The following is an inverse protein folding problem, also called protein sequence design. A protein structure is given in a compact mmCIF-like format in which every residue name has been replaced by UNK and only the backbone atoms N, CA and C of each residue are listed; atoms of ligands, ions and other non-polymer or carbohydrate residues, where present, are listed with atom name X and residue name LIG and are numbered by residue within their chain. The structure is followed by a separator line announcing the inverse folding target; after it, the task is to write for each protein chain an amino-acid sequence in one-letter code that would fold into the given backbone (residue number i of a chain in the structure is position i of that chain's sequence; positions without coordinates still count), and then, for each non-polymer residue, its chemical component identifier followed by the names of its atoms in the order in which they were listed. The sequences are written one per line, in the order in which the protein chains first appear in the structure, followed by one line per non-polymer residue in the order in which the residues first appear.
data_IF_057725951019
#
_entry.id   IF_057725951019
#
_cell.length_a   1.000
_cell.length_b   1.000
_cell.length_c   1.000
_cell.angle_alpha   90.00
_cell.angle_beta   90.00
_cell.angle_gamma   90.00
#
_symmetry.space_group_name_H-M   'P 1'
#
loop_
_entity.id
_entity.type
_entity.pdbx_description
1 polymer ?
2 non-polymer ?
3 water ?
#
# COMPACT_ATOMS: atom_id res chain seq x y z
N UNK A 3 -6.42 4.88 17.95
CA UNK A 3 -6.27 3.53 18.60
C UNK A 3 -6.34 2.49 17.50
N UNK A 5 -9.15 3.62 15.50
CA UNK A 5 -9.83 4.77 14.94
C UNK A 5 -8.85 5.64 14.16
N UNK A 6 -7.66 5.87 14.75
CA UNK A 6 -6.64 6.69 14.09
C UNK A 6 -6.19 6.06 12.76
N UNK A 7 -5.92 4.75 12.77
CA UNK A 7 -5.58 4.00 11.54
C UNK A 7 -6.67 4.16 10.47
N UNK A 8 -7.91 4.11 10.92
CA UNK A 8 -9.07 4.25 10.05
C UNK A 8 -9.16 5.67 9.45
N UNK A 9 -8.91 6.69 10.25
CA UNK A 9 -8.79 8.04 9.76
C UNK A 9 -7.68 8.18 8.70
N UNK A 10 -6.49 7.67 8.99
CA UNK A 10 -5.36 7.74 8.06
C UNK A 10 -5.65 7.03 6.73
N UNK A 11 -6.10 5.76 6.80
CA UNK A 11 -6.50 4.93 5.62
C UNK A 11 -7.40 5.70 4.67
N UNK A 12 -8.47 6.26 5.23
CA UNK A 12 -9.52 6.89 4.46
C UNK A 12 -9.04 8.20 3.83
N UNK A 14 -5.99 8.56 2.92
CA UNK A 14 -5.10 8.10 1.86
C UNK A 14 -5.96 7.58 0.72
N UNK A 15 -7.01 6.87 1.06
CA UNK A 15 -7.99 6.44 0.06
C UNK A 15 -8.49 7.66 -0.76
N UNK A 16 -8.93 8.75 -0.09
CA UNK A 16 -9.34 9.98 -0.81
C UNK A 16 -8.31 10.45 -1.83
N UNK A 17 -7.08 10.69 -1.36
CA UNK A 17 -6.00 11.08 -2.28
C UNK A 17 -5.94 10.16 -3.53
N UNK A 18 -6.17 8.88 -3.35
CA UNK A 18 -6.01 7.90 -4.46
C UNK A 18 -7.11 8.03 -5.50
N UNK A 19 -8.34 8.10 -5.00
CA UNK A 19 -9.53 8.39 -5.78
C UNK A 19 -9.33 9.54 -6.74
N UNK A 20 -8.81 10.69 -6.28
CA UNK A 20 -8.64 11.90 -7.15
C UNK A 20 -7.86 11.60 -8.46
N UNK A 21 -6.95 10.62 -8.38
CA UNK A 21 -5.97 10.31 -9.41
C UNK A 21 -6.45 9.30 -10.43
N UNK A 22 -7.48 8.54 -10.06
CA UNK A 22 -8.04 7.42 -10.86
C UNK A 22 -8.45 7.72 -12.32
N UNK A 23 -9.18 8.81 -12.58
CA UNK A 23 -9.61 9.23 -13.93
C UNK A 23 -8.41 9.36 -14.83
N UNK A 25 -5.48 8.03 -14.30
CA UNK A 25 -4.92 6.68 -14.54
C UNK A 25 -5.72 5.86 -15.56
N UNK A 26 -7.05 6.00 -15.55
CA UNK A 26 -7.93 5.30 -16.50
C UNK A 26 -7.63 5.83 -17.94
N UNK A 27 -7.64 7.17 -18.13
CA UNK A 27 -7.32 7.72 -19.46
C UNK A 27 -5.97 7.28 -19.99
N UNK A 28 -4.98 7.24 -19.10
CA UNK A 28 -3.63 6.83 -19.40
C UNK A 28 -3.59 5.33 -19.79
N UNK A 29 -4.29 4.49 -19.03
CA UNK A 29 -4.24 3.08 -19.31
C UNK A 29 -4.89 2.78 -20.63
N UNK A 30 -5.99 3.49 -20.91
CA UNK A 30 -6.84 3.12 -22.03
C UNK A 30 -6.32 3.74 -23.29
N UNK A 31 -5.09 4.24 -23.26
CA UNK A 31 -4.40 4.53 -24.51
C UNK A 31 -4.13 3.23 -25.29
N UNK A 32 -4.17 2.09 -24.58
CA UNK A 32 -4.27 0.78 -25.21
C UNK A 32 -5.67 0.30 -24.91
N UNK A 33 -6.44 -0.05 -25.97
CA UNK A 33 -7.76 -0.64 -25.86
C UNK A 33 -7.83 -1.81 -24.84
N UNK A 34 -8.83 -1.80 -23.97
CA UNK A 34 -8.96 -2.80 -22.90
C UNK A 34 -10.42 -3.02 -22.52
N UNK A 35 -10.78 -4.26 -22.22
CA UNK A 35 -12.01 -4.59 -21.48
C UNK A 35 -11.97 -4.06 -20.05
N UNK A 36 -13.12 -3.69 -19.48
CA UNK A 36 -13.15 -3.18 -18.08
C UNK A 36 -12.46 -4.17 -17.14
N UNK A 37 -12.75 -5.48 -17.25
CA UNK A 37 -12.14 -6.49 -16.32
C UNK A 37 -10.61 -6.43 -16.35
N UNK A 38 -10.06 -6.34 -17.56
CA UNK A 38 -8.63 -6.12 -17.78
C UNK A 38 -8.11 -4.84 -17.11
N UNK A 39 -8.85 -3.75 -17.22
CA UNK A 39 -8.41 -2.51 -16.57
C UNK A 39 -8.40 -2.69 -15.04
N UNK A 40 -9.47 -3.26 -14.50
CA UNK A 40 -9.49 -3.63 -13.08
C UNK A 40 -8.21 -4.35 -12.67
N UNK A 41 -7.88 -5.50 -13.30
CA UNK A 41 -6.68 -6.25 -12.91
C UNK A 41 -5.39 -5.44 -13.18
N UNK A 42 -5.40 -4.64 -14.26
CA UNK A 42 -4.25 -3.79 -14.60
C UNK A 42 -3.94 -2.75 -13.49
N UNK A 43 -4.97 -2.12 -12.95
CA UNK A 43 -4.79 -1.18 -11.84
C UNK A 43 -4.33 -1.88 -10.54
N UNK A 44 -4.99 -2.97 -10.17
CA UNK A 44 -4.58 -3.70 -8.97
C UNK A 44 -3.17 -4.26 -9.11
N UNK A 45 -2.78 -4.67 -10.33
CA UNK A 45 -1.39 -5.07 -10.63
C UNK A 45 -0.39 -3.93 -10.39
N UNK A 46 -0.78 -2.68 -10.65
CA UNK A 46 0.13 -1.56 -10.38
C UNK A 46 -0.04 -0.94 -9.00
N UNK A 47 -0.71 -1.66 -8.11
CA UNK A 47 -0.83 -1.24 -6.71
C UNK A 47 -2.03 -0.36 -6.45
N UNK A 48 -2.93 -0.24 -7.43
CA UNK A 48 -4.16 0.58 -7.29
C UNK A 48 -5.45 -0.25 -7.35
N UNK A 49 -6.00 -0.60 -6.16
CA UNK A 49 -7.28 -1.31 -6.05
C UNK A 49 -8.49 -0.44 -6.37
N UNK A 50 -9.38 -1.02 -7.18
CA UNK A 50 -10.60 -0.37 -7.66
C UNK A 50 -11.65 -1.49 -7.85
N UNK A 51 -12.87 -1.23 -7.38
CA UNK A 51 -14.00 -2.13 -7.58
C UNK A 51 -14.63 -1.87 -8.96
N UNK A 52 -15.16 -2.94 -9.56
CA UNK A 52 -15.88 -2.87 -10.86
C UNK A 52 -17.07 -1.94 -10.77
N UNK A 53 -17.77 -2.05 -9.64
CA UNK A 53 -18.82 -1.10 -9.19
C UNK A 53 -18.50 0.39 -9.15
N UNK A 54 -17.22 0.74 -9.04
CA UNK A 54 -16.83 2.15 -9.19
C UNK A 54 -16.31 2.33 -10.58
N UNK A 55 -15.44 1.41 -10.99
CA UNK A 55 -14.73 1.59 -12.25
C UNK A 55 -15.67 1.76 -13.45
N UNK A 56 -16.65 0.88 -13.60
CA UNK A 56 -17.50 0.80 -14.80
C UNK A 56 -18.34 2.06 -15.03
N UNK A 57 -19.02 2.59 -13.98
CA UNK A 57 -19.71 3.90 -14.12
C UNK A 57 -18.79 5.07 -14.50
N UNK A 58 -17.58 5.08 -13.98
CA UNK A 58 -16.57 6.07 -14.29
C UNK A 58 -16.21 5.97 -15.79
N UNK A 60 -18.11 4.76 -18.24
CA UNK A 60 -19.24 5.19 -19.11
C UNK A 60 -19.42 6.68 -19.08
N UNK A 61 -19.16 7.26 -17.91
CA UNK A 61 -19.25 8.70 -17.78
C UNK A 61 -18.17 9.30 -18.68
N UNK A 62 -16.97 8.74 -18.69
CA UNK A 62 -15.91 9.20 -19.59
C UNK A 62 -16.25 9.00 -21.06
N UNK A 63 -16.98 7.93 -21.36
CA UNK A 63 -17.45 7.71 -22.74
C UNK A 63 -18.47 8.82 -23.12
N UNK A 64 -19.37 9.13 -22.19
CA UNK A 64 -20.37 10.15 -22.51
C UNK A 64 -19.75 11.56 -22.70
N UNK A 65 -18.53 11.75 -22.19
CA UNK A 65 -17.78 12.97 -22.37
C UNK A 65 -16.98 13.08 -23.65
N UNK A 66 -17.01 12.05 -24.50
CA UNK A 66 -16.22 11.98 -25.72
C UNK A 66 -14.76 11.57 -25.46
N UNK A 67 -14.48 11.24 -24.21
CA UNK A 67 -13.10 10.96 -23.82
C UNK A 67 -12.64 9.49 -23.95
N UNK A 68 -13.60 8.56 -23.90
CA UNK A 68 -13.34 7.15 -24.24
C UNK A 68 -14.31 6.84 -25.37
N UNK A 69 -13.95 5.91 -26.26
CA UNK A 69 -14.90 5.36 -27.16
C UNK A 69 -14.90 3.85 -26.88
N UNK A 70 -15.87 3.12 -27.40
CA UNK A 70 -16.04 1.75 -26.98
C UNK A 70 -16.36 0.97 -28.21
N UNK A 71 -16.12 -0.33 -28.09
CA UNK A 71 -16.39 -1.31 -29.18
C UNK A 71 -16.78 -2.64 -28.57
N UNK A 72 -17.75 -3.27 -29.20
CA UNK A 72 -18.16 -4.64 -28.88
C UNK A 72 -17.32 -5.73 -29.53
N UNK A 73 -16.82 -6.62 -28.68
CA UNK A 73 -16.20 -7.86 -29.13
C UNK A 73 -17.15 -9.03 -28.85
N UNK A 74 -17.64 -9.68 -29.92
CA UNK A 74 -18.29 -10.99 -29.81
C UNK A 74 -17.28 -12.10 -29.89
N UNK A 75 -17.15 -12.83 -28.78
CA UNK A 75 -16.23 -13.95 -28.72
C UNK A 75 -16.89 -15.18 -28.18
N UNK A 76 -18.21 -15.28 -28.35
CA UNK A 76 -18.93 -16.49 -27.98
C UNK A 76 -19.08 -16.77 -26.49
N UNK A 77 -18.14 -16.25 -25.67
CA UNK A 77 -18.24 -16.42 -24.22
C UNK A 77 -19.44 -15.57 -23.87
N UNK A 78 -19.30 -14.28 -24.06
CA UNK A 78 -20.43 -13.38 -24.25
C UNK A 78 -19.86 -12.17 -25.00
N UNK A 79 -20.70 -11.15 -25.30
CA UNK A 79 -20.03 -9.95 -25.77
C UNK A 79 -19.49 -9.19 -24.58
N UNK A 80 -18.42 -8.43 -24.82
CA UNK A 80 -17.81 -7.55 -23.83
C UNK A 80 -17.38 -6.32 -24.60
N UNK A 81 -17.57 -5.15 -24.03
CA UNK A 81 -16.99 -3.94 -24.60
C UNK A 81 -15.51 -3.83 -24.29
N UNK A 82 -14.74 -3.34 -25.25
CA UNK A 82 -13.45 -2.72 -24.95
C UNK A 82 -13.46 -1.18 -25.16
N UNK A 83 -12.59 -0.49 -24.44
CA UNK A 83 -12.58 0.95 -24.42
C UNK A 83 -11.22 1.45 -24.75
N UNK A 84 -11.16 2.65 -25.31
CA UNK A 84 -9.90 3.24 -25.71
C UNK A 84 -10.02 4.74 -25.52
N UNK A 85 -8.93 5.38 -25.10
CA UNK A 85 -8.88 6.85 -24.96
C UNK A 85 -8.98 7.56 -26.35
N UNK A 86 -9.88 8.52 -26.51
CA UNK A 86 -10.03 9.15 -27.84
C UNK A 86 -9.02 10.30 -27.97
N UNK A 87 -9.01 10.99 -29.14
CA UNK A 87 -8.09 12.09 -29.35
C UNK A 87 -8.35 13.20 -28.31
N UNK A 88 -9.63 13.53 -28.05
CA UNK A 88 -10.02 14.48 -26.98
C UNK A 88 -9.64 14.00 -25.58
N UNK A 89 -9.78 12.70 -25.31
CA UNK A 89 -9.41 12.15 -23.98
C UNK A 89 -7.94 12.36 -23.62
N UNK A 90 -7.07 12.22 -24.62
CA UNK A 90 -5.61 12.38 -24.47
C UNK A 90 -5.26 13.83 -24.26
N UNK A 91 -5.88 14.68 -25.07
CA UNK A 91 -5.85 16.10 -24.79
C UNK A 91 -6.24 16.41 -23.33
N UNK A 92 -7.38 15.92 -22.85
CA UNK A 92 -7.84 16.21 -21.46
C UNK A 92 -6.86 15.67 -20.43
N UNK A 93 -6.40 14.44 -20.65
CA UNK A 93 -5.40 13.77 -19.79
C UNK A 93 -4.13 14.60 -19.64
N UNK A 94 -3.55 14.98 -20.78
CA UNK A 94 -2.30 15.71 -20.78
C UNK A 94 -2.38 17.08 -20.09
N UNK A 95 -3.48 17.80 -20.27
CA UNK A 95 -3.76 19.03 -19.52
C UNK A 95 -3.84 18.78 -17.98
N UNK A 96 -4.78 17.93 -17.55
CA UNK A 96 -4.92 17.58 -16.12
C UNK A 96 -3.60 17.17 -15.46
N UNK A 97 -2.81 16.33 -16.13
CA UNK A 97 -1.52 15.83 -15.63
C UNK A 97 -0.52 16.95 -15.36
N UNK A 98 -0.38 17.84 -16.36
CA UNK A 98 0.45 19.01 -16.21
C UNK A 98 -0.02 19.88 -15.04
N UNK A 99 -1.32 20.13 -14.88
CA UNK A 99 -1.83 20.87 -13.68
C UNK A 99 -1.64 20.08 -12.38
N UNK A 100 -1.78 18.76 -12.44
CA UNK A 100 -1.50 17.92 -11.27
C UNK A 100 -0.10 18.07 -10.75
N UNK A 101 0.88 18.08 -11.66
CA UNK A 101 2.26 18.27 -11.25
C UNK A 101 2.47 19.62 -10.58
N UNK A 102 1.90 20.68 -11.15
CA UNK A 102 2.05 22.01 -10.53
C UNK A 102 1.43 21.99 -9.14
N UNK A 103 0.26 21.37 -9.05
CA UNK A 103 -0.45 21.25 -7.79
C UNK A 103 0.42 20.56 -6.73
N UNK A 104 1.08 19.49 -7.13
CA UNK A 104 1.87 18.67 -6.21
C UNK A 104 3.05 19.50 -5.70
N UNK A 105 3.73 20.20 -6.61
CA UNK A 105 4.83 21.01 -6.14
C UNK A 105 4.33 22.12 -5.19
N UNK A 106 3.14 22.67 -5.47
CA UNK A 106 2.57 23.76 -4.62
C UNK A 106 2.20 23.24 -3.23
N UNK A 107 1.53 22.09 -3.22
CA UNK A 107 1.21 21.41 -1.98
C UNK A 107 2.48 21.05 -1.18
N UNK A 108 3.46 20.44 -1.86
CA UNK A 108 4.72 20.09 -1.18
C UNK A 108 5.36 21.26 -0.44
N UNK A 109 5.55 22.37 -1.16
CA UNK A 109 6.16 23.55 -0.58
C UNK A 109 5.39 24.10 0.62
N UNK A 110 4.06 24.04 0.55
CA UNK A 110 3.23 24.57 1.60
C UNK A 110 3.36 23.70 2.83
N UNK A 111 3.57 22.41 2.62
CA UNK A 111 3.64 21.51 3.74
C UNK A 111 5.01 21.63 4.37
N UNK A 112 5.99 22.04 3.58
CA UNK A 112 7.36 22.15 4.08
C UNK A 112 7.77 23.43 4.78
N UNK A 113 6.84 24.35 4.97
CA UNK A 113 7.15 25.64 5.59
C UNK A 113 7.65 25.49 7.05
N UNK A 114 8.95 25.22 7.17
CA UNK A 114 9.60 24.96 8.46
C UNK A 114 11.04 25.45 8.46
N UNK B 3 15.08 2.85 38.86
CA UNK B 3 16.41 3.29 39.36
C UNK B 3 16.99 2.20 40.24
N UNK B 5 18.38 -1.43 41.07
CA UNK B 5 19.21 -2.41 40.39
C UNK B 5 18.33 -3.24 39.47
N UNK B 6 17.05 -3.28 39.81
CA UNK B 6 16.13 -4.21 39.21
C UNK B 6 15.20 -3.63 38.16
N UNK B 7 15.01 -2.31 38.19
CA UNK B 7 14.29 -1.61 37.10
C UNK B 7 14.91 -1.83 35.71
N UNK B 8 16.23 -1.66 35.59
CA UNK B 8 16.96 -1.92 34.34
C UNK B 8 16.76 -3.37 33.85
N UNK B 9 16.91 -4.33 34.76
CA UNK B 9 16.61 -5.73 34.43
C UNK B 9 15.26 -5.89 33.73
N UNK B 10 14.21 -5.39 34.37
CA UNK B 10 12.84 -5.53 33.83
C UNK B 10 12.75 -4.88 32.44
N UNK B 11 13.34 -3.69 32.32
CA UNK B 11 13.40 -2.90 31.06
C UNK B 11 14.08 -3.67 29.93
N UNK B 12 15.28 -4.18 30.21
CA UNK B 12 16.00 -5.07 29.29
C UNK B 12 15.17 -6.27 28.87
N UNK B 14 11.69 -6.63 28.84
CA UNK B 14 10.59 -6.09 28.02
C UNK B 14 11.14 -5.71 26.63
N UNK B 15 12.27 -5.02 26.60
CA UNK B 15 12.99 -4.70 25.37
C UNK B 15 13.17 -5.89 24.44
N UNK B 16 13.71 -6.99 24.96
CA UNK B 16 14.03 -8.17 24.13
C UNK B 16 12.77 -8.78 23.52
N UNK B 17 11.73 -8.91 24.33
CA UNK B 17 10.43 -9.37 23.84
C UNK B 17 9.95 -8.49 22.69
N UNK B 18 10.16 -7.18 22.81
CA UNK B 18 9.88 -6.25 21.71
C UNK B 18 10.70 -6.57 20.46
N UNK B 19 12.02 -6.69 20.64
CA UNK B 19 12.94 -6.96 19.52
C UNK B 19 12.48 -8.09 18.56
N UNK B 20 11.90 -9.15 19.12
CA UNK B 20 11.47 -10.33 18.35
C UNK B 20 10.23 -10.16 17.48
N UNK B 21 9.41 -9.15 17.76
CA UNK B 21 8.13 -8.97 17.07
C UNK B 21 8.23 -7.91 15.97
N UNK B 22 9.31 -7.14 16.01
CA UNK B 22 9.62 -6.13 15.00
C UNK B 22 9.56 -6.56 13.51
N UNK B 23 10.24 -7.64 13.12
CA UNK B 23 10.29 -8.01 11.70
C UNK B 23 8.87 -8.12 11.18
N UNK B 25 6.08 -6.67 12.56
CA UNK B 25 5.51 -5.31 12.45
C UNK B 25 5.97 -4.61 11.13
N UNK B 26 7.24 -4.73 10.75
CA UNK B 26 7.71 -4.13 9.49
C UNK B 26 7.02 -4.78 8.28
N UNK B 27 6.93 -6.10 8.25
CA UNK B 27 6.23 -6.75 7.15
C UNK B 27 4.76 -6.34 7.05
N UNK B 28 4.10 -6.27 8.19
CA UNK B 28 2.72 -5.83 8.21
C UNK B 28 2.53 -4.42 7.65
N UNK B 29 3.37 -3.50 8.14
CA UNK B 29 3.21 -2.07 7.81
C UNK B 29 3.48 -1.85 6.34
N UNK B 30 4.49 -2.55 5.81
CA UNK B 30 4.95 -2.34 4.44
C UNK B 30 4.09 -3.02 3.38
N UNK B 31 2.94 -3.53 3.81
CA UNK B 31 1.92 -3.98 2.86
C UNK B 31 1.44 -2.72 2.13
N UNK B 32 1.69 -1.57 2.77
CA UNK B 32 1.50 -0.26 2.21
C UNK B 32 2.85 0.40 2.02
N UNK B 33 3.21 0.67 0.75
CA UNK B 33 4.56 1.14 0.44
C UNK B 33 4.92 2.36 1.27
N UNK B 34 6.19 2.48 1.68
CA UNK B 34 6.59 3.49 2.66
C UNK B 34 8.12 3.74 2.69
N UNK B 35 8.50 5.00 2.84
CA UNK B 35 9.90 5.36 3.01
C UNK B 35 10.37 4.83 4.36
N UNK B 36 11.66 4.54 4.47
CA UNK B 36 12.25 4.17 5.77
C UNK B 36 11.84 5.11 6.90
N UNK B 37 11.93 6.41 6.65
CA UNK B 37 11.63 7.42 7.67
C UNK B 37 10.18 7.34 8.12
N UNK B 38 9.30 7.05 7.16
CA UNK B 38 7.88 7.01 7.42
C UNK B 38 7.57 5.75 8.24
N UNK B 39 8.28 4.66 7.98
CA UNK B 39 8.06 3.44 8.77
C UNK B 39 8.43 3.63 10.23
N UNK B 40 9.53 4.34 10.50
CA UNK B 40 9.95 4.54 11.88
C UNK B 40 8.89 5.37 12.64
N UNK B 41 8.42 6.47 12.05
CA UNK B 41 7.33 7.25 12.60
C UNK B 41 6.06 6.43 12.89
N UNK B 42 5.63 5.59 11.93
CA UNK B 42 4.40 4.81 12.07
C UNK B 42 4.52 3.89 13.28
N UNK B 43 5.68 3.25 13.39
CA UNK B 43 5.89 2.32 14.50
C UNK B 43 5.88 3.11 15.81
N UNK B 44 6.65 4.21 15.88
CA UNK B 44 6.59 5.07 17.09
C UNK B 44 5.18 5.63 17.36
N UNK B 45 4.46 6.04 16.32
CA UNK B 45 3.06 6.46 16.52
C UNK B 45 2.23 5.29 17.09
N UNK B 46 2.62 4.05 16.79
CA UNK B 46 1.86 2.92 17.35
C UNK B 46 2.37 2.38 18.65
N UNK B 47 3.18 3.17 19.37
CA UNK B 47 3.71 2.82 20.69
C UNK B 47 5.02 2.07 20.63
N UNK B 48 5.45 1.69 19.43
CA UNK B 48 6.58 0.77 19.30
C UNK B 48 7.82 1.45 18.73
N UNK B 49 8.68 1.97 19.63
CA UNK B 49 9.85 2.77 19.26
C UNK B 49 10.97 1.90 18.69
N UNK B 50 12.00 2.54 18.14
CA UNK B 50 13.12 1.86 17.50
C UNK B 50 14.24 2.85 17.18
N UNK B 54 19.43 -0.80 14.19
CA UNK B 54 18.17 -1.49 14.46
C UNK B 54 17.41 -1.82 13.19
N UNK B 55 16.92 -0.78 12.51
CA UNK B 55 15.95 -0.92 11.42
C UNK B 55 16.52 -1.00 10.02
N UNK B 56 17.53 -0.18 9.74
CA UNK B 56 18.13 -0.12 8.41
C UNK B 56 18.97 -1.34 8.02
N UNK B 57 19.61 -2.02 9.00
CA UNK B 57 20.18 -3.35 8.75
C UNK B 57 19.11 -4.40 8.45
N UNK B 58 17.99 -4.32 9.17
CA UNK B 58 16.89 -5.27 9.08
C UNK B 58 16.16 -5.21 7.72
N UNK B 60 17.61 -3.99 4.63
CA UNK B 60 18.57 -4.56 3.69
C UNK B 60 18.41 -6.09 3.60
N UNK B 61 18.43 -6.75 4.76
CA UNK B 61 18.23 -8.21 4.86
C UNK B 61 16.95 -8.73 4.18
N UNK B 62 15.83 -8.04 4.42
CA UNK B 62 14.52 -8.53 3.97
C UNK B 62 14.35 -8.34 2.49
N UNK B 63 14.88 -7.22 2.00
CA UNK B 63 14.83 -6.90 0.58
C UNK B 63 15.73 -7.87 -0.21
N UNK B 64 16.84 -8.27 0.43
CA UNK B 64 17.79 -9.27 -0.10
C UNK B 64 17.21 -10.67 -0.22
N UNK B 65 16.29 -11.00 0.68
CA UNK B 65 15.64 -12.30 0.64
C UNK B 65 14.35 -12.17 -0.16
N UNK B 66 14.06 -10.97 -0.66
CA UNK B 66 12.86 -10.71 -1.46
C UNK B 66 11.57 -10.79 -0.65
N UNK B 67 11.59 -10.33 0.59
CA UNK B 67 10.36 -10.20 1.34
C UNK B 67 9.81 -8.76 1.16
N UNK B 68 10.72 -7.85 0.78
CA UNK B 68 10.40 -6.47 0.46
C UNK B 68 10.99 -6.23 -0.91
N UNK B 69 10.31 -5.38 -1.68
CA UNK B 69 10.88 -4.78 -2.91
C UNK B 69 11.05 -3.24 -2.66
N UNK B 70 11.79 -2.54 -3.49
CA UNK B 70 11.96 -1.08 -3.24
C UNK B 70 11.91 -0.32 -4.54
N UNK B 71 11.38 0.89 -4.51
CA UNK B 71 11.46 1.83 -5.63
C UNK B 71 12.19 3.07 -5.10
N UNK B 72 12.81 3.87 -5.99
CA UNK B 72 13.38 5.16 -5.64
C UNK B 72 12.49 6.28 -6.12
N UNK B 73 12.28 7.23 -5.22
CA UNK B 73 11.60 8.51 -5.51
C UNK B 73 12.69 9.60 -5.71
N UNK B 74 12.95 10.03 -6.95
CA UNK B 74 13.94 11.11 -7.15
C UNK B 74 13.50 12.37 -6.43
N UNK B 75 12.49 13.07 -6.98
CA UNK B 75 11.93 14.28 -6.38
C UNK B 75 12.99 15.32 -6.04
N UNK B 76 12.65 16.22 -5.12
CA UNK B 76 13.53 17.34 -4.76
C UNK B 76 14.29 17.08 -3.47
N UNK B 78 17.10 14.93 -4.22
CA UNK B 78 17.09 14.12 -3.02
C UNK B 78 16.45 12.77 -3.22
N UNK B 79 17.21 11.81 -3.78
CA UNK B 79 16.66 10.45 -3.92
C UNK B 79 16.29 9.84 -2.56
N UNK B 80 15.07 9.31 -2.42
CA UNK B 80 14.80 8.43 -1.30
C UNK B 80 14.14 7.18 -1.79
N UNK B 81 14.35 6.13 -1.00
CA UNK B 81 13.93 4.79 -1.30
C UNK B 81 12.68 4.42 -0.51
N UNK B 82 11.68 3.83 -1.15
CA UNK B 82 10.56 3.26 -0.43
C UNK B 82 10.40 1.75 -0.66
N UNK B 83 9.78 1.09 0.32
CA UNK B 83 9.64 -0.37 0.36
C UNK B 83 8.21 -0.83 0.37
N UNK B 84 7.99 -2.01 -0.18
CA UNK B 84 6.69 -2.67 -0.12
C UNK B 84 7.00 -4.10 0.23
N UNK B 85 6.15 -4.69 1.07
CA UNK B 85 6.14 -6.15 1.26
C UNK B 85 5.70 -6.90 -0.04
N UNK B 86 6.48 -7.93 -0.42
CA UNK B 86 6.23 -8.68 -1.63
C UNK B 86 5.22 -9.80 -1.33
N UNK B 87 4.82 -10.54 -2.37
CA UNK B 87 3.80 -11.60 -2.25
C UNK B 87 4.33 -12.66 -1.33
N UNK B 88 5.64 -12.90 -1.46
CA UNK B 88 6.33 -13.80 -0.53
C UNK B 88 6.45 -13.24 0.89
N UNK B 89 6.81 -11.96 1.01
CA UNK B 89 6.94 -11.34 2.31
C UNK B 89 5.68 -11.52 3.12
N UNK B 90 4.54 -11.38 2.46
CA UNK B 90 3.23 -11.51 3.12
C UNK B 90 2.93 -12.95 3.53
N UNK B 91 3.24 -13.91 2.64
CA UNK B 91 3.21 -15.33 2.97
C UNK B 91 3.96 -15.62 4.28
N UNK B 92 5.24 -15.21 4.32
CA UNK B 92 6.13 -15.34 5.53
C UNK B 92 5.52 -14.69 6.78
N UNK B 93 5.03 -13.45 6.62
CA UNK B 93 4.33 -12.72 7.69
C UNK B 93 3.22 -13.55 8.31
N UNK B 94 2.33 -14.05 7.47
CA UNK B 94 1.13 -14.74 7.93
C UNK B 94 1.49 -16.07 8.60
N UNK B 95 2.46 -16.78 8.03
CA UNK B 95 2.98 -18.03 8.62
C UNK B 95 3.57 -17.79 10.01
N UNK B 96 4.48 -16.83 10.12
CA UNK B 96 5.04 -16.46 11.42
C UNK B 96 3.94 -15.99 12.40
N UNK B 97 3.05 -15.10 11.94
CA UNK B 97 1.97 -14.57 12.80
C UNK B 97 1.20 -15.73 13.39
N UNK B 98 0.81 -16.66 12.56
CA UNK B 98 0.09 -17.83 13.04
C UNK B 98 0.83 -18.63 14.14
N UNK B 99 2.12 -18.91 13.94
CA UNK B 99 2.88 -19.67 14.95
C UNK B 99 3.06 -18.83 16.21
N UNK B 100 3.10 -17.51 16.04
CA UNK B 100 3.24 -16.58 17.15
C UNK B 100 2.08 -16.70 18.12
N UNK B 101 0.86 -16.71 17.59
CA UNK B 101 -0.30 -16.81 18.42
C UNK B 101 -0.27 -18.16 19.13
N UNK B 102 0.20 -19.22 18.48
CA UNK B 102 0.31 -20.53 19.19
C UNK B 102 1.38 -20.47 20.29
N UNK B 103 2.53 -19.84 19.99
CA UNK B 103 3.61 -19.68 20.98
C UNK B 103 3.16 -18.87 22.20
N UNK B 104 2.36 -17.83 21.97
CA UNK B 104 1.89 -17.00 23.06
C UNK B 104 0.98 -17.84 23.91
N UNK B 105 -0.02 -18.46 23.29
CA UNK B 105 -0.87 -19.37 24.08
C UNK B 105 -0.05 -20.28 24.92
N UNK B 106 0.97 -20.90 24.31
CA UNK B 106 1.72 -21.97 25.01
C UNK B 106 2.53 -21.48 26.20
N UNK B 107 3.14 -20.31 26.05
CA UNK B 107 3.89 -19.66 27.15
C UNK B 107 2.98 -19.23 28.33
N UNK B 108 1.82 -18.68 27.97
CA UNK B 108 0.79 -18.33 28.91
C UNK B 108 0.42 -19.49 29.81
N UNK B 109 0.21 -20.66 29.22
CA UNK B 109 -0.16 -21.89 29.96
C UNK B 109 0.93 -22.47 30.87
N UNK B 110 2.20 -22.28 30.49
CA UNK B 110 3.33 -22.66 31.39
C UNK B 110 3.45 -21.69 32.57
N UNK B 111 3.24 -20.42 32.30
CA UNK B 111 3.33 -19.39 33.33
C UNK B 111 2.20 -19.53 34.34
N UNK B 112 1.07 -20.07 33.89
CA UNK B 112 -0.16 -20.10 34.65
C UNK B 112 -0.52 -21.48 35.05
N UNK B 113 0.30 -22.03 35.93
CA UNK B 113 0.03 -23.32 36.57
C UNK B 113 -0.61 -23.09 37.95
N UNK B 114 -1.09 -24.16 38.57
CA UNK B 114 -1.87 -24.08 39.81
C UNK B 114 -3.18 -23.33 39.59
N UNK B 115 -3.78 -23.52 38.42
CA UNK B 115 -5.04 -22.85 38.06
C UNK B 115 -4.94 -21.35 37.79
N UNK B 116 -3.80 -20.76 38.18
CA UNK B 116 -3.47 -19.33 38.03
C UNK B 116 -3.94 -18.69 36.74
N UNK B 117 -4.44 -17.46 36.86
CA UNK B 117 -4.62 -16.58 35.70
C UNK B 117 -3.36 -15.73 35.53
N UNK B 118 -3.39 -14.83 34.55
CA UNK B 118 -2.46 -13.71 34.51
C UNK B 118 -2.50 -12.98 35.84
#
# INVERSE_FOLDING_TARGET
SNAXAYDDIVSSXVLELRRGTLVXLVLSQLREPAYGYALVKSLADHGIPIEANTLYPLXRRLESQGLLASEWDNGGSKPRKYYRTTDEGLRVLREVEAQWHVLCDGVGKLLETNGEDREHAER
SNAXAYDDIVSSXVLELRRGTLVXLVLSQLREPAYGYALVKSLADHGIPIEANTLYPLXRRLESQGLLASEWDNGGSKPRKYYRTTDEGLRVLREVEAQWHVLCDGVGKLLETNGEDREHAER
#
